data_IF_923830468817
#
_entry.id   IF_923830468817
#
_cell.length_a   1.000
_cell.length_b   1.000
_cell.length_c   1.000
_cell.angle_alpha   90.00
_cell.angle_beta   90.00
_cell.angle_gamma   90.00
#
_symmetry.space_group_name_H-M   'P 1'
#
loop_
_entity.id
_entity.type
_entity.pdbx_description
1 polymer ?
#
# COMPACT_ATOMS: atom_id res chain seq x y z
N UNK A 1 -12.17 -9.23 -26.89
CA UNK A 1 -12.61 -8.13 -25.92
C UNK A 1 -11.52 -7.42 -25.37
N UNK A 2 -10.73 -6.10 -25.67
CA UNK A 2 -9.97 -5.51 -25.35
C UNK A 2 -10.30 -4.37 -23.98
N UNK A 3 -9.96 -4.86 -23.00
CA UNK A 3 -10.13 -4.44 -21.73
C UNK A 3 -8.81 -3.31 -21.72
N UNK A 4 -8.42 -2.43 -22.75
CA UNK A 4 -6.92 -2.11 -22.65
C UNK A 4 -7.39 -1.12 -22.01
N UNK A 5 -8.09 -0.06 -22.35
CA UNK A 5 -8.56 1.54 -21.98
C UNK A 5 -8.84 1.40 -20.47
N UNK A 6 -9.52 0.03 -20.00
CA UNK A 6 -9.80 0.19 -18.88
C UNK A 6 -8.99 -0.25 -17.73
N UNK A 7 -7.89 -1.12 -18.08
CA UNK A 7 -6.93 -1.21 -17.88
C UNK A 7 -5.66 -0.49 -17.51
N UNK A 8 -5.59 0.57 -18.74
CA UNK A 8 -4.55 1.55 -18.95
C UNK A 8 -4.61 2.51 -17.68
N UNK A 9 -6.43 2.82 -17.51
CA UNK A 9 -6.88 3.89 -16.70
C UNK A 9 -6.38 3.00 -15.20
N UNK A 10 -6.82 2.07 -14.73
CA UNK A 10 -6.50 1.74 -13.42
C UNK A 10 -5.17 1.86 -13.43
N UNK A 11 -4.20 1.06 -14.01
CA UNK A 11 -2.83 1.64 -13.76
C UNK A 11 -1.97 2.64 -13.82
N UNK A 12 -2.60 3.37 -14.70
CA UNK A 12 -2.21 4.93 -14.52
C UNK A 12 -2.47 5.91 -12.92
N UNK A 13 -3.86 5.56 -12.47
CA UNK A 13 -4.34 5.92 -11.46
C UNK A 13 -3.40 4.91 -10.08
N UNK A 14 -2.66 3.80 -10.46
CA UNK A 14 -2.51 3.11 -9.64
C UNK A 14 -0.66 3.20 -9.39
N UNK A 15 -0.21 3.86 -10.54
CA UNK A 15 1.25 4.05 -10.01
C UNK A 15 1.35 5.78 -9.82
N UNK A 16 0.40 6.67 -10.28
CA UNK A 16 0.27 7.80 -9.21
C UNK A 16 -0.31 7.50 -7.79
N UNK A 17 -1.03 7.14 -7.56
CA UNK A 17 -1.49 6.38 -6.28
C UNK A 17 -0.63 5.89 -4.96
N UNK A 18 0.49 5.50 -5.94
CA UNK A 18 1.54 5.12 -5.37
C UNK A 18 2.59 6.21 -4.92
N UNK A 19 2.94 6.74 -6.05
CA UNK A 19 4.31 7.77 -6.26
C UNK A 19 3.49 7.85 -4.96
N UNK A 20 2.13 8.74 -4.79
CA UNK A 20 1.84 9.90 -3.64
C UNK A 20 2.06 9.53 -2.48
N UNK A 21 1.59 8.33 -2.17
CA UNK A 21 1.55 7.47 -0.84
C UNK A 21 3.22 7.35 -0.49
N UNK A 22 4.02 7.28 -1.84
CA UNK A 22 5.56 7.42 -0.98
C UNK A 22 5.88 8.58 -0.62
N UNK A 23 5.43 9.97 -1.63
CA UNK A 23 5.75 11.30 -0.80
C UNK A 23 5.33 11.61 -0.05
N UNK A 24 4.11 11.16 0.91
CA UNK A 24 3.41 11.59 1.63
C UNK A 24 3.57 10.82 2.75
N UNK A 25 4.44 9.56 2.82
CA UNK A 25 5.24 8.78 3.90
C UNK A 25 6.45 9.52 3.97
N UNK A 26 7.27 10.17 3.15
CA UNK A 26 8.58 10.87 3.06
C UNK A 26 8.15 12.09 4.16
N UNK A 27 7.17 13.12 3.79
CA UNK A 27 6.37 14.38 4.56
C UNK A 27 6.07 13.76 5.73
N UNK A 28 5.58 12.89 6.33
CA UNK A 28 5.28 12.43 7.58
C UNK A 28 6.83 12.04 8.05
N UNK A 29 7.91 12.29 7.61
CA UNK A 29 9.17 11.76 7.98
C UNK A 29 9.58 10.11 8.17
N UNK A 30 8.83 9.23 7.66
CA UNK A 30 8.97 8.34 7.45
C UNK A 30 10.28 7.88 6.21
N UNK A 31 11.30 7.77 7.00
CA UNK A 31 12.87 7.74 6.09
C UNK A 31 13.46 6.20 6.96
N UNK A 32 14.22 6.00 5.81
CA UNK A 32 15.44 4.82 6.13
C UNK A 32 16.00 5.11 7.40
N UNK A 33 16.67 4.23 8.14
CA UNK A 33 17.33 4.91 9.34
C UNK A 33 18.48 4.22 9.07
N UNK A 34 19.88 4.82 9.67
CA UNK A 34 21.16 4.75 9.30
C UNK A 34 21.95 3.71 10.34
N UNK A 35 22.04 2.31 9.80
CA UNK A 35 22.44 0.98 10.12
C UNK A 35 21.02 -0.02 10.27
N UNK A 36 19.93 0.01 9.09
CA UNK A 36 19.35 -0.86 8.72
C UNK A 36 20.12 -2.22 8.35
N UNK A 37 19.59 -2.87 8.59
CA UNK A 37 19.85 -4.08 7.70
C UNK A 37 18.82 -3.90 6.16
N UNK A 38 18.40 -3.84 5.88
CA UNK A 38 17.67 -3.58 4.58
C UNK A 38 18.46 -2.29 3.83
N UNK A 39 18.98 -2.86 2.88
CA UNK A 39 19.92 -1.79 1.91
C UNK A 39 18.67 -0.56 1.02
N UNK A 40 17.60 -0.91 0.93
CA UNK A 40 16.58 -0.41 0.27
C UNK A 40 15.72 0.65 1.42
N UNK A 41 15.29 1.74 1.33
CA UNK A 41 14.03 2.43 2.07
C UNK A 41 13.07 1.49 1.89
N UNK A 42 12.28 1.62 3.09
CA UNK A 42 10.97 0.98 2.84
C UNK A 42 9.45 1.23 1.99
N UNK A 43 9.66 2.58 2.31
CA UNK A 43 8.88 3.48 1.10
C UNK A 43 8.93 2.85 -0.06
N UNK A 44 10.30 2.86 -0.96
CA UNK A 44 11.00 2.44 -2.10
C UNK A 44 10.69 1.27 -2.49
N UNK A 45 10.64 0.15 -1.20
CA UNK A 45 10.01 -1.19 -1.52
C UNK A 45 9.10 -1.20 -2.01
N UNK A 46 7.97 -0.40 -1.64
CA UNK A 46 6.81 -0.46 -1.82
C UNK A 46 6.33 -0.34 -3.29
N UNK A 47 5.61 -1.37 -3.73
CA UNK A 47 4.89 -2.10 -4.99
C UNK A 47 3.56 -1.84 -4.87
N UNK A 48 3.08 -1.86 -6.34
CA UNK A 48 1.58 -2.07 -6.70
C UNK A 48 1.58 -3.54 -7.75
N UNK A 49 0.79 -4.37 -7.43
CA UNK A 49 0.11 -5.41 -8.35
C UNK A 49 -1.31 -5.38 -8.95
N UNK A 50 -1.67 -5.70 -10.02
CA UNK A 50 -2.83 -5.79 -10.59
C UNK A 50 -3.43 -7.01 -10.51
N UNK A 51 -4.56 -7.44 -9.90
CA UNK A 51 -4.99 -8.82 -10.13
C UNK A 51 -6.29 -9.02 -11.03
N UNK A 52 -6.12 -9.76 -12.11
CA UNK A 52 -6.83 -9.72 -13.17
C UNK A 52 -7.89 -11.34 -13.06
N UNK A 53 -9.06 -11.35 -13.67
CA UNK A 53 -10.11 -12.20 -13.62
C UNK A 53 -9.83 -12.87 -14.62
N UNK A 54 -11.03 -13.96 -15.38
CA UNK A 54 -11.50 -14.15 -16.56
C UNK A 54 -11.65 -13.06 -17.58
N UNK A 55 -11.40 -13.04 -18.81
CA UNK A 55 -11.23 -11.66 -19.49
C UNK A 55 -10.71 -10.71 -19.60
N UNK A 56 -9.25 -10.85 -19.17
CA UNK A 56 -8.30 -9.92 -19.13
C UNK A 56 -8.30 -8.80 -18.31
N UNK A 57 -9.65 -8.22 -17.83
CA UNK A 57 -10.14 -7.31 -16.97
C UNK A 57 -9.52 -7.15 -15.80
N UNK A 58 -8.46 -5.81 -15.30
CA UNK A 58 -8.41 -5.45 -13.57
C UNK A 58 -9.38 -5.75 -12.54
N UNK A 59 -9.19 -6.48 -11.78
CA UNK A 59 -10.27 -6.55 -10.78
C UNK A 59 -10.15 -5.82 -9.28
N UNK A 60 -8.62 -5.74 -9.05
CA UNK A 60 -7.92 -5.50 -8.12
C UNK A 60 -6.57 -4.40 -8.35
N UNK A 61 -6.19 -3.74 -7.42
CA UNK A 61 -4.88 -2.98 -7.29
C UNK A 61 -4.64 -3.24 -6.35
N UNK A 62 -3.49 -3.62 -5.54
CA UNK A 62 -2.87 -4.13 -4.63
C UNK A 62 -1.59 -3.51 -3.65
N UNK A 63 -2.04 -2.69 -2.75
CA UNK A 63 -0.55 -1.79 -2.78
C UNK A 63 0.34 -3.43 -1.60
N UNK A 64 1.51 -3.25 -1.88
CA UNK A 64 2.16 -4.67 -1.14
C UNK A 64 3.35 -3.63 -0.49
N UNK A 65 3.34 -3.85 0.90
CA UNK A 65 4.00 -2.92 1.89
C UNK A 65 4.69 -3.86 2.73
N UNK A 66 6.22 -3.55 2.68
CA UNK A 66 7.00 -4.01 3.55
C UNK A 66 6.27 -4.51 5.08
N UNK A 67 6.62 -4.97 5.70
CA UNK A 67 5.89 -5.36 7.28
C UNK A 67 6.68 -4.37 8.24
N UNK A 68 8.14 -3.18 7.92
CA UNK A 68 7.87 -2.28 8.38
C UNK A 68 6.67 -1.16 8.62
N UNK A 69 6.46 -0.60 7.64
CA UNK A 69 5.52 0.60 7.21
C UNK A 69 3.93 -0.07 7.99
N UNK A 70 3.72 -1.42 8.02
CA UNK A 70 2.59 -1.31 8.68
C UNK A 70 2.56 -1.31 10.39
N UNK A 71 3.64 -1.37 10.97
CA UNK A 71 4.05 -0.86 12.24
C UNK A 71 4.18 0.90 11.90
N UNK A 72 4.51 1.39 11.41
CA UNK A 72 4.32 2.75 11.10
C UNK A 72 3.02 3.28 10.59
N UNK A 73 2.46 2.70 10.12
CA UNK A 73 1.11 2.99 9.62
C UNK A 73 0.08 3.12 11.03
N UNK A 74 0.35 2.22 11.86
CA UNK A 74 -0.37 1.75 13.01
C UNK A 74 0.31 2.68 14.28
N UNK A 75 1.34 3.44 14.14
CA UNK A 75 2.29 4.88 14.99
C UNK A 75 3.20 3.79 16.07
N UNK A 76 2.84 2.29 15.44
CA UNK A 76 4.20 1.96 16.46
C UNK A 76 5.65 1.45 15.61
N UNK A 77 6.55 0.52 16.22
CA UNK A 77 7.42 0.12 15.71
C UNK A 77 7.50 -1.10 16.06
N UNK A 78 8.68 -2.14 15.14
CA UNK A 78 8.67 -3.51 15.54
C UNK A 78 8.99 -4.18 17.11
N UNK A 79 8.09 -4.45 17.67
CA UNK A 79 7.73 -5.00 19.29
C UNK A 79 6.89 -4.30 20.04
N UNK A 80 6.33 -3.02 19.38
CA UNK A 80 5.93 -1.88 20.47
C UNK A 80 4.93 -1.57 20.87
N UNK A 81 3.87 -2.39 20.17
CA UNK A 81 2.53 -3.54 20.14
C UNK A 81 2.08 -4.50 20.29
N UNK A 82 3.91 -5.20 20.87
CA UNK A 82 3.08 -7.03 21.24
C UNK A 82 3.00 -6.72 22.25
N UNK A 83 2.27 -7.79 23.34
CA UNK A 83 2.16 -8.46 24.19
C UNK A 83 3.39 -8.52 25.00
N UNK A 84 3.35 -8.68 26.63
CA UNK A 84 4.74 -8.36 27.11
C UNK A 84 5.09 -10.28 26.90
N UNK A 85 6.31 -10.48 26.36
CA UNK A 85 6.35 -12.19 26.07
C UNK A 85 6.36 -11.92 25.08
N UNK A 86 5.86 -11.34 24.04
CA UNK A 86 5.92 -12.02 22.26
C UNK A 86 7.04 -12.06 21.77
N UNK A 87 7.16 -13.51 20.65
CA UNK A 87 9.00 -13.70 20.49
C UNK A 87 8.58 -13.78 18.85
N UNK A 88 9.15 -13.45 18.17
CA UNK A 88 9.25 -13.84 16.83
C UNK A 88 10.87 -14.86 16.16
N UNK A 89 10.92 -14.67 15.15
CA UNK A 89 12.39 -15.93 14.45
C UNK A 89 12.38 -14.49 13.00
N UNK A 90 14.12 -14.25 13.30
CA UNK A 90 14.20 -13.47 12.02
C UNK A 90 14.59 -14.26 10.65
N UNK A 91 15.37 -13.51 9.68
CA UNK A 91 15.46 -14.44 8.26
C UNK A 91 16.86 -15.20 9.06
N UNK A 92 17.59 -14.76 9.46
CA UNK A 92 18.88 -15.62 10.14
C UNK A 92 18.71 -16.69 11.11
N UNK A 93 16.95 -16.99 11.45
CA UNK A 93 17.05 -18.09 12.19
C UNK A 93 17.04 -17.74 13.78
N UNK A 94 17.36 -16.28 14.00
CA UNK A 94 17.48 -16.70 15.71
C UNK A 94 15.99 -15.60 16.40
N UNK A 95 15.58 -16.48 17.25
CA UNK A 95 14.76 -15.84 18.35
C UNK A 95 14.87 -14.75 18.88
N UNK A 96 14.17 -13.77 18.52
CA UNK A 96 13.93 -12.43 19.31
C UNK A 96 12.76 -12.46 20.16
N UNK A 97 12.99 -10.99 20.96
CA UNK A 97 11.77 -11.41 22.00
C UNK A 97 11.32 -9.74 21.76
N UNK A 98 10.22 -9.31 22.06
CA UNK A 98 9.64 -7.67 22.27
C UNK A 98 11.12 -7.18 23.48
N UNK A 99 11.56 -6.04 23.52
CA UNK A 99 11.93 -5.36 24.32
C UNK A 99 10.67 -4.81 25.17
N UNK A 100 11.21 -5.10 26.73
CA UNK A 100 10.14 -5.10 27.76
C UNK A 100 10.21 -3.07 27.99
N UNK A 101 10.92 -2.45 27.66
CA UNK A 101 11.30 -1.18 27.32
C UNK A 101 10.53 -0.37 26.12
N UNK A 102 9.83 -1.28 25.09
CA UNK A 102 9.64 -0.62 24.22
C UNK A 102 7.76 -0.68 24.15
N UNK A 103 7.27 -1.35 25.10
CA UNK A 103 6.08 -1.84 25.74
C UNK A 103 4.63 -0.59 25.89
N UNK A 104 3.60 -0.54 25.29
CA UNK A 104 2.88 1.03 25.52
C UNK A 104 3.38 1.83 24.92
N UNK A 105 4.29 2.32 24.16
CA UNK A 105 5.13 3.41 23.11
C UNK A 105 4.25 3.75 22.17
N UNK A 106 3.32 2.86 21.76
CA UNK A 106 2.45 3.50 20.41
C UNK A 106 1.93 4.26 20.76
N UNK A 107 1.80 5.73 19.43
CA UNK A 107 1.34 6.44 19.44
C UNK A 107 1.88 7.85 20.13
N UNK A 108 2.87 7.26 20.83
CA UNK A 108 3.71 8.48 21.75
C UNK A 108 4.74 9.02 20.85
N UNK A 109 5.27 10.18 20.60
CA UNK A 109 5.81 11.16 20.30
C UNK A 109 7.32 10.25 20.00
N UNK A 110 8.25 9.83 19.05
CA UNK A 110 7.82 10.35 17.28
C UNK A 110 6.99 9.52 16.77
N UNK A 111 6.24 8.63 17.75
CA UNK A 111 5.30 7.31 16.70
C UNK A 111 3.95 7.33 16.76
N UNK A 112 3.59 8.85 16.27
CA UNK A 112 2.41 9.01 15.90
C UNK A 112 1.81 8.21 15.19
N UNK A 113 0.66 7.72 14.50
CA UNK A 113 0.01 7.17 13.37
C UNK A 113 0.37 8.00 12.65
N UNK A 114 1.06 7.79 10.92
CA UNK A 114 1.44 7.82 9.72
C UNK A 114 0.53 7.27 8.86
N UNK A 115 -0.63 7.88 8.54
CA UNK A 115 -1.71 7.46 7.54
C UNK A 115 -1.50 7.76 6.33
N UNK A 116 -0.10 7.72 5.45
CA UNK A 116 0.30 7.80 4.55
C UNK A 116 -0.27 7.39 3.07
N UNK A 117 -1.43 6.44 3.05
CA UNK A 117 -2.49 6.08 2.38
C UNK A 117 -3.68 6.44 2.56
N UNK A 118 -3.86 7.71 3.48
CA UNK A 118 -5.06 8.45 3.55
C UNK A 118 -5.93 8.69 1.76
N UNK A 119 -4.60 9.65 1.33
CA UNK A 119 -4.97 10.03 -0.12
C UNK A 119 -5.16 9.04 -1.26
N UNK A 120 -4.51 7.70 -1.21
CA UNK A 120 -5.27 6.70 -1.97
C UNK A 120 -6.22 5.94 -2.02
N UNK A 121 -6.55 6.25 -0.19
CA UNK A 121 -8.03 5.76 0.02
C UNK A 121 -9.32 6.51 -0.63
N UNK A 122 -8.83 7.79 0.03
CA UNK A 122 -9.68 8.74 -0.45
C UNK A 122 -10.18 9.12 -2.00
N UNK A 123 -8.95 9.19 -2.52
CA UNK A 123 -9.42 9.28 -4.31
C UNK A 123 -9.36 7.82 -5.05
N UNK A 124 -9.89 6.71 -4.45
CA UNK A 124 -10.20 4.83 -4.93
C UNK A 124 -11.56 5.70 -5.56
N UNK A 125 -12.44 6.28 -4.86
CA UNK A 125 -13.77 6.12 -5.01
C UNK A 125 -14.18 6.91 -6.47
N UNK A 126 -12.97 8.02 -6.34
CA UNK A 126 -13.03 9.13 -8.19
C UNK A 126 -12.29 7.66 -8.90
N UNK A 127 -11.94 7.42 -9.04
CA UNK A 127 -10.95 5.98 -9.56
C UNK A 127 -12.22 5.28 -9.91
N UNK A 128 -12.87 4.45 -8.93
CA UNK A 128 -13.94 3.77 -9.40
C UNK A 128 -15.26 3.69 -10.21
N UNK A 129 -15.69 5.52 -10.01
CA UNK A 129 -16.87 6.36 -10.90
C UNK A 129 -15.79 6.61 -12.27
N UNK A 130 -14.75 6.57 -12.86
CA UNK A 130 -14.17 6.68 -14.17
C UNK A 130 -14.00 5.19 -14.35
N UNK A 131 -14.03 4.25 -14.12
CA UNK A 131 -13.93 2.74 -14.25
C UNK A 131 -15.28 2.67 -14.48
N UNK A 132 -16.20 2.51 -13.83
CA UNK A 132 -17.42 2.32 -14.27
C UNK A 132 -17.98 3.17 -15.28
N UNK A 133 -17.56 4.41 -15.60
CA UNK A 133 -18.19 5.46 -16.61
C UNK A 133 -17.48 4.24 -17.76
N UNK A 134 -16.23 4.32 -18.02
CA UNK A 134 -15.08 3.58 -18.87
C UNK A 134 -15.98 2.26 -19.38
N UNK A 135 -16.50 1.73 -18.33
CA UNK A 135 -17.25 0.34 -19.14
C UNK A 135 -18.18 0.40 -19.59
N UNK A 136 -19.23 1.54 -18.63
CA UNK A 136 -20.57 1.63 -19.66
C UNK A 136 -20.04 1.79 -20.57
N UNK A 137 -19.54 3.43 -21.11
CA UNK A 137 -19.42 3.61 -22.61
C UNK A 137 -18.89 2.01 -23.71
N UNK A 138 -18.15 0.94 -22.94
CA UNK A 138 -17.69 0.20 -24.10
C UNK A 138 -18.44 -0.95 -24.02
N UNK A 139 -19.44 -1.15 -22.93
CA UNK A 139 -20.61 -2.02 -23.44
C UNK A 139 -21.95 -1.26 -24.26
N UNK A 140 -21.93 0.29 -23.99
CA UNK A 140 -22.93 0.70 -25.42
C UNK A 140 -21.89 0.78 -26.40
N UNK A 141 -21.12 0.71 -26.97
CA UNK A 141 -20.21 0.85 -28.47
C UNK A 141 -20.71 -0.69 -28.69
N UNK A 142 -20.41 -2.07 -27.74
CA UNK A 142 -20.43 -3.12 -28.09
C UNK A 142 -22.24 -3.41 -28.69
N UNK A 143 -23.01 -2.59 -27.78
CA UNK A 143 -24.07 -3.13 -27.93
C UNK A 143 -24.80 -2.62 -29.57
N UNK A 144 -24.63 -1.34 -29.87
CA UNK A 144 -25.64 -0.27 -30.17
C UNK A 144 -24.70 0.07 -31.84
N UNK A 145 -23.63 -0.19 -31.66
CA UNK A 145 -22.04 0.63 -32.73
C UNK A 145 -21.19 -0.70 -33.55
N UNK A 146 -22.29 -1.76 -33.13
CA UNK A 146 -21.55 -3.35 -33.91
C UNK A 146 -22.29 -3.66 -35.06
N UNK A 147 -22.23 -2.87 -36.40
CA UNK A 147 -22.29 -2.90 -37.64
C UNK A 147 -21.12 -4.27 -38.29
#
# INVERSE_FOLDING_TARGET
MGFERINNLIKDWGNQALHKAKNEGRSKGIRHRSGSPSESDSLEAMTISYKKRAADMITAVVFNLKRSLFYVRAGAGRGYGGAKGSTWTNAAGERKRTDPSSLGKAGSTPRVEKDFLKDVEESSQAMIDQVALATMDEIFNQAFNSD
#
